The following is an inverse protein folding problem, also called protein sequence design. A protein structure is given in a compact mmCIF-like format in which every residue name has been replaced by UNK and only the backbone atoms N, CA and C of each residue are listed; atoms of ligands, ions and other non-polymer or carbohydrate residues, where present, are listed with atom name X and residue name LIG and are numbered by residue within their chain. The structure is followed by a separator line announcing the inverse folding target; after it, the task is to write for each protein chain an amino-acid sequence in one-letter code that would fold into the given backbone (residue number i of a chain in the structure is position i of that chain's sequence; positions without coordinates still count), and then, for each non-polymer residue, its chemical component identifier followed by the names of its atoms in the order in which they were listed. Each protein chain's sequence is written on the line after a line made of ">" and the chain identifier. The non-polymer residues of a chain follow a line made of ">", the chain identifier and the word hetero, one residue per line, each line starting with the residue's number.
data_IF_732982141590
#
_entry.id   IF_732982141590
#
_cell.length_a   1.000
_cell.length_b   1.000
_cell.length_c   1.000
_cell.angle_alpha   90.00
_cell.angle_beta   90.00
_cell.angle_gamma   90.00
#
_symmetry.space_group_name_H-M   'P 1'
#
loop_
_entity.id
_entity.type
_entity.pdbx_description
1 polymer ?
#
# COMPACT_ATOMS: atom_id res chain seq x y z
N UNK A 1 30.28 7.62 10.99
CA UNK A 1 29.37 7.40 11.37
C UNK A 1 28.40 8.74 11.74
N UNK A 2 28.54 9.95 12.14
CA UNK A 2 27.50 11.18 12.71
C UNK A 2 27.56 11.16 10.83
N UNK A 3 25.36 11.18 10.81
CA UNK A 3 24.22 11.27 9.78
C UNK A 3 24.05 9.86 9.04
N UNK A 4 24.76 9.03 9.36
CA UNK A 4 24.59 7.65 8.24
C UNK A 4 23.38 6.41 9.16
N UNK A 5 23.50 7.03 10.03
CA UNK A 5 22.63 5.92 11.27
C UNK A 5 21.04 6.15 10.77
N UNK A 6 20.29 7.12 10.30
CA UNK A 6 19.23 7.51 10.52
C UNK A 6 18.44 6.59 8.51
N UNK A 7 19.75 6.13 7.87
CA UNK A 7 19.32 5.33 7.17
C UNK A 7 19.81 3.65 6.63
N UNK A 8 19.85 3.12 8.02
CA UNK A 8 19.94 1.82 8.09
C UNK A 8 18.75 1.56 9.31
N UNK A 9 17.91 0.14 9.97
CA UNK A 9 17.24 -0.11 10.67
C UNK A 9 17.68 -0.69 11.73
N UNK A 10 17.61 -0.72 13.00
CA UNK A 10 17.77 -0.82 14.42
C UNK A 10 18.51 -2.40 14.12
N UNK A 11 18.13 -3.91 13.35
CA UNK A 11 18.90 -4.69 13.57
C UNK A 11 20.44 -4.81 12.52
N UNK A 12 20.31 -3.63 11.01
CA UNK A 12 20.97 -4.28 10.63
C UNK A 12 21.84 -3.20 11.10
N UNK A 13 22.32 -2.11 11.99
CA UNK A 13 23.24 -1.83 12.93
C UNK A 13 23.64 -2.12 14.13
N UNK A 14 23.26 -3.31 14.54
CA UNK A 14 23.59 -4.48 15.61
C UNK A 14 25.04 -4.66 15.19
N UNK A 15 25.10 -5.31 13.63
CA UNK A 15 26.69 -5.49 13.25
C UNK A 15 27.56 -4.57 13.15
N UNK A 16 27.48 -3.33 13.27
CA UNK A 16 28.27 -2.00 13.10
C UNK A 16 28.81 -2.44 14.85
N UNK A 17 28.21 -2.47 15.66
CA UNK A 17 28.89 -2.61 17.48
C UNK A 17 29.55 -3.55 17.54
N UNK A 18 29.21 -4.99 16.84
CA UNK A 18 30.10 -5.85 16.50
C UNK A 18 31.40 -5.73 15.65
N UNK A 19 31.43 -5.15 15.08
CA UNK A 19 33.26 -4.27 14.48
C UNK A 19 32.97 -4.55 12.77
N UNK A 20 31.69 -5.07 12.54
CA UNK A 20 31.63 -5.35 10.35
C UNK A 20 31.57 -3.63 9.78
N UNK A 21 31.85 -3.91 8.99
CA UNK A 21 32.11 -2.35 8.24
C UNK A 21 31.10 -2.17 7.35
N UNK A 22 29.46 -1.23 7.54
CA UNK A 22 28.82 -1.27 6.81
C UNK A 22 28.41 0.04 6.09
N UNK A 23 29.64 0.66 6.07
CA UNK A 23 30.01 2.09 5.83
C UNK A 23 29.26 1.87 4.37
N UNK A 24 29.72 1.40 3.61
CA UNK A 24 29.40 0.90 2.01
C UNK A 24 28.00 1.25 2.05
N UNK A 25 27.01 0.09 2.57
CA UNK A 25 25.93 -0.32 2.22
C UNK A 25 24.95 1.29 3.02
N UNK A 26 25.54 1.77 3.75
CA UNK A 26 24.68 3.11 4.35
C UNK A 26 24.59 4.03 3.54
N UNK A 27 26.01 4.36 2.74
CA UNK A 27 25.96 5.68 1.88
C UNK A 27 25.58 5.12 0.19
N UNK A 28 25.11 3.97 0.06
CA UNK A 28 24.51 3.75 -1.08
C UNK A 28 22.95 3.80 -0.85
N UNK A 29 22.54 3.63 0.39
CA UNK A 29 21.02 3.75 0.81
C UNK A 29 21.07 5.35 0.74
N UNK A 30 21.89 6.40 1.26
CA UNK A 30 21.60 7.15 1.54
C UNK A 30 21.89 8.18 0.44
N UNK A 31 22.79 7.82 -0.61
CA UNK A 31 22.66 7.94 -2.48
C UNK A 31 21.30 7.45 -2.80
N UNK A 32 20.70 7.12 -2.55
CA UNK A 32 19.24 6.01 -2.74
C UNK A 32 18.31 7.68 -2.71
N UNK A 33 18.09 7.79 -1.35
CA UNK A 33 17.25 8.17 -0.98
C UNK A 33 17.56 9.98 -1.41
N UNK A 34 18.93 10.39 -1.49
CA UNK A 34 19.13 11.95 -1.98
C UNK A 34 19.04 12.03 -3.81
N UNK A 35 18.75 10.73 -4.60
CA UNK A 35 18.47 10.98 -5.29
C UNK A 35 16.57 10.69 -5.40
N UNK A 36 15.75 10.41 -4.44
CA UNK A 36 14.96 10.23 -4.63
C UNK A 36 13.59 11.53 -4.07
N UNK A 37 14.45 12.65 -3.72
CA UNK A 37 14.41 13.96 -3.41
C UNK A 37 13.26 14.63 -3.99
N UNK A 38 13.48 14.12 -5.35
CA UNK A 38 12.97 15.34 -6.47
C UNK A 38 12.42 14.71 -7.32
N UNK A 39 11.24 13.60 -7.52
CA UNK A 39 10.69 13.08 -8.61
C UNK A 39 9.15 13.52 -8.49
N UNK A 40 8.89 14.40 -9.00
CA UNK A 40 7.54 14.58 -9.67
C UNK A 40 6.63 13.30 -10.12
N UNK A 41 6.20 12.93 -9.32
CA UNK A 41 4.79 11.74 -9.38
C UNK A 41 4.46 12.21 -10.97
N UNK A 42 4.19 11.22 -12.05
CA UNK A 42 3.42 11.64 -13.31
C UNK A 42 2.01 11.63 -12.86
N UNK A 43 1.45 12.56 -13.60
CA UNK A 43 -0.09 12.91 -13.55
C UNK A 43 -1.36 11.80 -14.13
N UNK A 44 -0.40 10.99 -15.36
CA UNK A 44 -1.19 9.96 -15.46
C UNK A 44 -0.20 8.57 -15.49
N UNK A 45 -0.84 7.32 -14.57
CA UNK A 45 -0.24 6.31 -14.34
C UNK A 45 0.23 5.57 -15.82
N UNK A 46 1.83 5.87 -16.45
CA UNK A 46 1.31 4.72 -17.68
C UNK A 46 2.19 3.47 -17.11
N UNK A 47 2.15 2.32 -17.53
CA UNK A 47 2.73 0.52 -17.28
C UNK A 47 4.54 1.64 -17.06
N UNK A 48 5.09 2.51 -17.30
CA UNK A 48 6.28 2.28 -16.80
C UNK A 48 6.63 2.86 -15.37
N UNK A 49 5.51 3.85 -15.02
CA UNK A 49 5.61 4.80 -13.99
C UNK A 49 5.12 3.32 -12.64
N UNK A 50 4.18 2.48 -13.33
CA UNK A 50 3.79 1.39 -12.27
C UNK A 50 5.22 0.37 -12.16
N UNK A 51 5.85 0.24 -13.07
CA UNK A 51 7.11 -0.65 -12.69
C UNK A 51 8.69 0.01 -11.55
N UNK A 52 8.17 1.26 -11.85
CA UNK A 52 9.35 2.20 -11.56
C UNK A 52 9.06 1.99 -9.74
N UNK A 53 7.20 1.91 -9.69
CA UNK A 53 6.98 2.29 -8.27
C UNK A 53 7.21 0.74 -7.39
N UNK A 54 6.92 -0.41 -8.48
CA UNK A 54 7.13 -1.64 -8.02
C UNK A 54 8.08 -2.01 -7.56
N UNK A 55 8.94 -1.78 -8.48
CA UNK A 55 10.59 -1.86 -8.02
C UNK A 55 11.00 -1.14 -6.46
N UNK A 56 10.22 -0.52 -6.00
CA UNK A 56 10.77 0.30 -4.98
C UNK A 56 10.33 -0.12 -3.52
N UNK A 57 8.96 -0.80 -3.88
CA UNK A 57 8.16 -1.50 -3.31
C UNK A 57 8.52 -2.39 -2.06
N UNK A 58 8.43 -1.76 -0.46
CA UNK A 58 8.50 -2.33 0.61
C UNK A 58 7.29 -2.51 1.41
N UNK A 59 6.93 -3.70 1.56
CA UNK A 59 4.99 -3.66 2.47
C UNK A 59 6.02 -3.56 3.95
N UNK A 60 5.63 -3.03 4.69
CA UNK A 60 5.35 -2.86 6.12
C UNK A 60 4.50 -2.96 6.75
N UNK A 61 4.37 -3.43 7.67
CA UNK A 61 3.33 -4.41 8.68
C UNK A 61 2.30 -2.90 9.21
N UNK A 62 0.97 -2.93 9.16
CA UNK A 62 0.10 -2.41 9.75
C UNK A 62 0.83 -2.17 11.51
N UNK A 63 -0.40 -1.05 11.81
CA UNK A 63 -0.07 -0.88 13.22
C UNK A 63 -1.71 -0.78 13.54
N UNK A 64 -2.24 -1.52 14.63
CA UNK A 64 -3.50 -1.87 15.30
C UNK A 64 -4.12 -0.73 15.65
N UNK A 65 -5.62 -0.39 14.83
CA UNK A 65 -6.11 0.61 14.30
C UNK A 65 -7.12 0.58 13.61
N UNK A 66 -7.43 2.54 12.96
CA UNK A 66 -7.85 2.80 11.88
C UNK A 66 -7.19 2.82 10.89
N UNK A 67 -7.35 2.99 9.87
CA UNK A 67 -6.36 2.74 8.88
C UNK A 67 -5.67 4.12 8.17
N UNK A 68 -5.05 4.52 7.83
CA UNK A 68 -3.89 5.68 6.95
C UNK A 68 -5.02 5.95 5.66
N UNK A 69 -5.20 7.52 5.95
CA UNK A 69 -6.26 7.34 4.51
C UNK A 69 -5.18 7.79 3.18
N UNK A 70 -4.90 7.39 2.33
CA UNK A 70 -3.91 7.33 1.45
C UNK A 70 -4.42 7.75 -0.02
N UNK A 71 -5.57 7.70 -0.37
CA UNK A 71 -6.49 8.85 -1.52
C UNK A 71 -7.95 9.02 -1.18
N UNK A 72 -7.98 10.42 -1.39
CA UNK A 72 -8.82 11.14 -0.62
C UNK A 72 -10.09 10.32 -1.70
N UNK A 73 -11.49 10.75 -0.38
CA UNK A 73 -13.24 10.49 -1.20
C UNK A 73 -13.82 9.62 -0.48
N UNK A 74 -15.07 9.63 0.03
CA UNK A 74 -16.26 8.92 0.39
C UNK A 74 -17.02 8.20 -0.37
N UNK A 75 -16.83 7.13 0.00
CA UNK A 75 -17.94 5.73 -0.90
C UNK A 75 -18.44 4.68 -0.35
N UNK A 76 -19.71 4.19 -0.30
CA UNK A 76 -20.32 3.04 0.21
C UNK A 76 -20.54 2.44 -0.59
N UNK A 77 -19.86 0.50 -0.33
CA UNK A 77 -19.85 -0.18 -1.46
C UNK A 77 -19.99 -1.43 -0.51
N UNK A 78 -20.07 -2.73 -1.41
CA UNK A 78 -19.98 -4.31 -0.66
C UNK A 78 -18.87 -4.13 -0.52
N UNK A 79 -18.07 -5.36 0.56
CA UNK A 79 -17.16 -5.74 0.75
C UNK A 79 -16.51 -6.60 -0.51
N UNK A 80 -15.24 -7.01 -0.61
CA UNK A 80 -14.83 -8.08 -1.12
C UNK A 80 -13.36 -8.36 -0.80
N UNK A 81 -13.00 -9.22 0.03
CA UNK A 81 -12.21 -10.02 1.09
C UNK A 81 -11.13 -10.52 -0.08
N UNK A 82 -9.86 -10.32 -0.22
CA UNK A 82 -9.23 -11.13 -0.73
C UNK A 82 -8.23 -11.95 0.81
N UNK A 83 -8.12 -12.75 0.79
CA UNK A 83 -7.31 -13.00 2.20
C UNK A 83 -6.40 -13.86 2.18
N UNK A 84 -5.59 -14.08 0.73
CA UNK A 84 -4.86 -15.12 0.67
C UNK A 84 -3.60 -15.07 -0.84
N UNK A 85 -3.04 -15.58 -0.46
CA UNK A 85 -1.92 -15.40 -2.34
C UNK A 85 -2.76 -16.55 -2.91
N UNK A 86 -4.37 -17.00 -3.16
CA UNK A 86 -4.80 -17.82 -3.94
C UNK A 86 -5.01 -16.77 -5.39
N UNK A 87 -4.74 -17.63 -6.43
CA UNK A 87 -4.80 -17.40 -7.65
C UNK A 87 -6.00 -16.87 -8.11
N UNK A 88 -6.42 -15.19 -7.49
CA UNK A 88 -8.19 -14.87 -8.31
C UNK A 88 -7.92 -15.47 -9.57
N UNK A 89 -9.24 -15.67 -9.97
CA UNK A 89 -9.44 -16.61 -11.20
C UNK A 89 -10.42 -15.12 -11.79
N UNK A 90 -10.63 -15.24 -12.91
CA UNK A 90 -11.53 -14.38 -13.73
C UNK A 90 -12.78 -14.02 -13.34
N UNK A 91 -13.71 -14.90 -12.74
CA UNK A 91 -15.19 -14.67 -12.05
C UNK A 91 -14.41 -14.02 -10.39
N UNK A 92 -13.34 -14.24 -10.05
CA UNK A 92 -13.15 -13.43 -8.66
C UNK A 92 -12.94 -11.83 -8.76
N UNK A 93 -12.07 -11.83 -10.04
CA UNK A 93 -11.89 -10.48 -10.51
C UNK A 93 -13.23 -9.94 -11.17
N UNK A 94 -14.02 -10.64 -11.78
CA UNK A 94 -15.85 -9.43 -12.17
C UNK A 94 -16.50 -9.64 -11.07
N UNK A 95 -16.47 -10.66 -9.87
CA UNK A 95 -17.11 -10.01 -8.66
C UNK A 95 -16.43 -8.95 -7.57
N UNK A 96 -15.47 -8.12 -8.13
CA UNK A 96 -14.75 -7.34 -7.31
C UNK A 96 -15.32 -5.77 -7.66
N UNK A 97 -15.88 -5.92 -9.29
CA UNK A 97 -16.32 -4.94 -10.01
C UNK A 97 -17.24 -4.02 -9.17
N UNK A 98 -17.27 -2.69 -8.69
CA UNK A 98 -17.54 -1.36 -8.14
C UNK A 98 -18.17 -1.44 -6.70
N UNK A 99 -16.86 -2.74 -5.98
CA UNK A 99 -16.93 -3.17 -5.27
C UNK A 99 -15.82 -2.47 -4.15
N UNK A 100 -15.92 -2.61 -2.96
CA UNK A 100 -14.59 -2.15 -1.81
C UNK A 100 -13.67 -3.35 -1.74
N UNK A 101 -12.32 -3.35 -2.68
CA UNK A 101 -11.62 -4.41 -2.57
C UNK A 101 -11.04 -4.42 -0.51
N UNK A 102 -10.69 -5.03 -0.97
CA UNK A 102 -10.24 -5.62 1.20
C UNK A 102 -8.57 -6.40 0.61
N UNK A 103 -7.95 -6.36 1.32
CA UNK A 103 -6.26 -7.44 0.58
C UNK A 103 -5.19 -6.93 1.59
N UNK A 104 -4.10 -7.73 1.75
CA UNK A 104 -2.97 -7.39 2.46
C UNK A 104 -2.36 -6.55 1.61
N UNK A 105 -2.04 -6.60 0.25
CA UNK A 105 -1.40 -5.92 -0.01
C UNK A 105 -1.56 -5.52 -1.84
N UNK A 106 -1.17 -4.63 -2.20
CA UNK A 106 -1.19 -4.39 -3.55
C UNK A 106 -0.23 -4.56 -4.62
N UNK A 107 -0.38 -6.06 -4.95
CA UNK A 107 1.05 -6.27 -5.76
C UNK A 107 0.55 -5.57 -7.40
N UNK A 108 1.96 -5.19 -7.88
CA UNK A 108 1.24 -4.38 -8.97
C UNK A 108 1.00 -5.45 -10.55
N UNK A 109 1.00 -6.99 -10.13
CA UNK A 109 0.38 -7.68 -10.85
C UNK A 109 -0.59 -7.70 -10.80
N UNK A 110 -1.35 -7.55 -9.53
CA UNK A 110 -2.79 -7.93 -9.24
C UNK A 110 -3.24 -6.06 -10.04
N UNK A 111 -2.50 -5.75 -9.22
CA UNK A 111 -3.59 -3.96 -9.76
C UNK A 111 -3.50 -3.99 -11.41
N UNK A 112 -2.63 -4.25 -12.11
CA UNK A 112 -3.05 -4.73 -13.52
C UNK A 112 -4.41 -5.38 -14.00
N UNK A 113 -4.57 -6.46 -13.88
CA UNK A 113 -5.71 -7.53 -13.45
C UNK A 113 -6.91 -6.75 -12.57
N UNK A 114 -6.80 -5.75 -11.77
CA UNK A 114 -8.26 -5.47 -11.15
C UNK A 114 -9.32 -5.06 -12.19
N UNK A 115 -10.52 -4.96 -12.22
CA UNK A 115 -11.61 -3.93 -12.81
C UNK A 115 -11.80 -2.91 -12.12
N UNK A 116 -12.39 -1.90 -12.79
CA UNK A 116 -13.01 -0.81 -11.77
C UNK A 116 -13.89 -1.36 -10.28
N UNK A 117 -12.89 -0.97 -9.62
CA UNK A 117 -13.28 -1.29 -7.90
C UNK A 117 -14.25 0.09 -7.52
N UNK A 118 -14.78 0.30 -6.42
CA UNK A 118 -15.07 1.64 -5.88
C UNK A 118 -14.31 2.47 -4.91
N UNK A 119 -13.41 1.35 -4.38
CA UNK A 119 -12.12 1.82 -3.49
C UNK A 119 -11.39 0.79 -3.05
N UNK A 120 -10.94 1.50 -1.95
CA UNK A 120 -9.76 0.04 -1.98
C UNK A 120 -9.14 0.22 -0.51
N UNK A 121 -8.56 -0.80 0.48
CA UNK A 121 -8.43 -0.73 1.75
C UNK A 121 -7.29 -1.95 2.10
N UNK A 122 -5.85 -1.83 2.46
CA UNK A 122 -4.99 -2.63 2.44
C UNK A 122 -4.36 -2.98 3.90
N UNK A 123 -3.84 -3.93 4.35
CA UNK A 123 -3.49 -4.14 5.39
C UNK A 123 -1.99 -3.18 5.77
N UNK A 124 -1.08 -3.65 4.20
CA UNK A 124 -0.13 -2.98 4.38
C UNK A 124 0.25 -1.43 4.42
N UNK A 125 1.24 -0.98 5.29
CA UNK A 125 1.25 0.38 5.77
C UNK A 125 2.19 0.91 4.41
N UNK A 126 1.98 2.24 4.06
CA UNK A 126 2.95 3.27 3.56
C UNK A 126 2.13 4.66 3.09
N UNK A 127 2.62 5.72 3.45
CA UNK A 127 1.89 7.18 3.48
C UNK A 127 2.46 7.35 1.83
N UNK A 128 3.58 6.48 1.27
CA UNK A 128 3.58 6.77 -0.06
C UNK A 128 3.53 4.98 -1.11
N UNK A 129 2.66 4.02 -0.52
CA UNK A 129 2.85 2.81 -0.68
C UNK A 129 2.23 2.72 -2.38
N UNK A 130 2.64 2.18 -3.04
CA UNK A 130 2.20 1.06 -4.38
C UNK A 130 0.52 1.81 -4.76
N UNK A 131 -0.37 0.54 -3.32
CA UNK A 131 -1.63 1.14 -3.13
C UNK A 131 -2.32 2.19 -3.37
N UNK A 132 -1.87 3.28 -2.38
CA UNK A 132 -2.06 4.57 -2.77
C UNK A 132 -1.79 5.86 -3.47
N UNK A 133 -0.65 5.40 -4.38
CA UNK A 133 -0.18 5.82 -6.07
C UNK A 133 -1.35 5.83 -6.69
N UNK A 134 -1.50 4.46 -7.05
CA UNK A 134 -2.08 3.41 -7.60
C UNK A 134 -3.69 4.01 -7.44
N UNK A 135 -4.80 4.01 -6.27
CA UNK A 135 -5.43 4.11 -5.90
C UNK A 135 -5.76 6.23 -6.23
N UNK A 136 -4.69 6.99 -6.12
CA UNK A 136 -5.02 8.80 -6.53
C UNK A 136 -4.67 8.26 -8.09
N UNK A 137 -4.28 7.47 -9.09
CA UNK A 137 -4.15 7.62 -10.38
C UNK A 137 -5.52 7.03 -10.95
N UNK A 138 -6.06 5.95 -10.39
CA UNK A 138 -7.57 5.40 -11.01
C UNK A 138 -8.59 6.65 -9.93
N UNK A 139 -8.33 7.11 -9.33
CA UNK A 139 -9.33 8.10 -8.83
C UNK A 139 -10.36 7.87 -7.64
N UNK A 140 -9.91 6.48 -7.35
CA UNK A 140 -10.99 5.77 -6.30
C UNK A 140 -10.33 6.63 -4.80
N UNK A 141 -11.24 6.35 -3.54
CA UNK A 141 -10.72 6.66 -2.09
C UNK A 141 -10.02 5.64 -1.81
N UNK A 142 -9.10 5.22 -0.99
CA UNK A 142 -7.78 4.54 -0.28
C UNK A 142 -7.84 4.69 1.34
N UNK A 143 -7.30 3.54 1.93
CA UNK A 143 -7.25 3.64 3.44
C UNK A 143 -5.82 2.33 3.08
N UNK A 144 -4.62 2.40 3.64
CA UNK A 144 -3.77 1.39 4.27
C UNK A 144 -3.44 1.70 5.36
N UNK A 145 -3.02 0.87 5.70
CA UNK A 145 -2.27 0.36 7.28
C UNK A 145 -3.76 -0.03 8.05
N UNK A 146 -4.50 -1.02 7.54
CA UNK A 146 -5.23 -1.46 8.20
C UNK A 146 -5.22 -2.60 9.11
N UNK A 147 -4.82 -2.88 9.20
CA UNK A 147 -4.20 -4.25 10.29
C UNK A 147 -5.71 -5.04 10.24
N UNK A 148 -5.53 -6.32 10.21
CA UNK A 148 -6.20 -7.08 10.12
C UNK A 148 -7.84 -6.92 9.78
N UNK A 149 -7.84 -6.12 8.92
CA UNK A 149 -9.24 -5.79 7.65
C UNK A 149 -9.80 -7.21 7.10
N UNK A 150 -8.83 -8.14 6.68
CA UNK A 150 -8.98 -8.85 5.54
C UNK A 150 -9.52 -9.94 6.49
N UNK A 151 -9.39 -10.01 7.99
CA UNK A 151 -10.14 -11.09 8.76
C UNK A 151 -11.24 -9.98 9.72
N UNK A 152 -10.87 -8.95 9.24
CA UNK A 152 -12.71 -8.48 10.66
C UNK A 152 -13.72 -8.05 9.59
N UNK A 153 -13.52 -7.90 8.27
CA UNK A 153 -14.40 -7.46 7.44
C UNK A 153 -15.08 -8.78 6.41
N UNK A 154 -16.49 -8.53 6.13
CA UNK A 154 -16.92 -9.79 5.21
C UNK A 154 -17.30 -9.60 4.23
N UNK A 155 -17.21 -10.21 3.38
CA UNK A 155 -17.66 -10.17 1.82
C UNK A 155 -19.12 -10.29 1.69
N UNK A 156 -19.57 -9.34 1.01
CA UNK A 156 -20.92 -8.91 0.46
C UNK A 156 -21.42 -7.79 1.50
N UNK A 157 -20.70 -7.65 2.46
CA UNK A 157 -21.31 -6.70 4.04
C UNK A 157 -21.22 -5.21 3.39
N UNK A 158 -21.61 -4.18 3.07
CA UNK A 158 -22.00 -2.98 2.88
C UNK A 158 -21.05 -2.31 3.86
N UNK A 159 -20.43 -1.54 3.17
CA UNK A 159 -19.07 -0.70 3.89
C UNK A 159 -19.01 0.69 3.65
N UNK A 160 -18.57 2.09 4.25
CA UNK A 160 -18.59 3.22 4.40
C UNK A 160 -17.10 3.45 4.67
N UNK A 161 -16.25 4.15 3.64
CA UNK A 161 -14.83 4.30 3.35
C UNK A 161 -14.49 5.71 3.04
N UNK A 162 -13.92 6.05 4.05
CA UNK A 162 -13.62 7.60 3.78
C UNK A 162 -11.14 7.40 3.75
N UNK A 163 -11.14 7.62 2.44
CA UNK A 163 -10.06 7.79 2.18
C UNK A 163 -8.96 8.68 2.61
N UNK A 164 -9.75 10.34 3.25
CA UNK A 164 -9.32 11.16 3.46
C UNK A 164 -9.02 11.07 5.10
N UNK A 165 -9.93 10.46 5.87
CA UNK A 165 -9.83 10.30 6.91
C UNK A 165 -8.74 8.87 7.49
N UNK A 166 -9.06 8.19 6.87
CA UNK A 166 -8.84 6.63 7.17
C UNK A 166 -9.70 5.54 7.58
N UNK A 167 -10.99 6.30 7.71
CA UNK A 167 -12.02 5.21 8.52
C UNK A 167 -12.63 4.30 7.86
N UNK A 168 -13.22 3.45 8.09
CA UNK A 168 -13.60 2.50 7.47
C UNK A 168 -14.70 2.10 8.59
N UNK A 169 -16.08 1.86 8.21
CA UNK A 169 -17.25 2.28 8.90
C UNK A 169 -18.35 0.99 8.41
N UNK A 170 -19.33 0.52 9.04
CA UNK A 170 -20.63 -1.03 8.40
C UNK A 170 -21.36 0.46 7.81
N UNK A 171 -22.03 0.88 6.65
CA UNK A 171 -22.92 1.29 6.26
C UNK A 171 -24.41 1.37 6.86
N UNK A 172 -25.09 1.75 7.39
CA UNK A 172 -26.63 1.39 8.14
C UNK A 172 -27.71 1.20 6.95
#
# INVERSE_FOLDING_TARGET
>A
LRGLIFYGTLEELRPLLAGSDLRALLRRRRRRIELMNGVELPKTMTLESLERIANEYVAEPGAEGAGEGASPGVVEAEAFVIAGPEALGEGDLAAARGRLLILPDLSPALAKALPPVAGLIVEARGPAGFAGQWARAVGIPCVTGAEGATARLTNGRRLRLDGGLGTIGWSS
#
